data_IF_113614983281
#
_entry.id   IF_113614983281
#
_cell.length_a   1.000
_cell.length_b   1.000
_cell.length_c   1.000
_cell.angle_alpha   90.00
_cell.angle_beta   90.00
_cell.angle_gamma   90.00
#
_symmetry.space_group_name_H-M   'P 1'
#
loop_
_entity.id
_entity.type
_entity.pdbx_description
1 polymer ?
#
# COMPACT_ATOMS: atom_id res chain seq x y z
N UNK A 1 34.81 32.92 9.93
CA UNK A 1 34.99 34.10 9.07
C UNK A 1 33.41 33.94 8.06
N UNK A 2 32.78 34.89 7.88
CA UNK A 2 31.47 35.16 7.91
C UNK A 2 30.61 34.41 6.59
N UNK A 3 31.87 34.38 6.10
CA UNK A 3 31.42 33.99 4.59
C UNK A 3 31.11 31.83 4.77
N UNK A 4 31.89 31.35 5.81
CA UNK A 4 31.91 30.03 5.54
C UNK A 4 30.87 29.48 6.56
N UNK A 5 30.54 30.73 7.71
CA UNK A 5 29.27 29.97 8.27
C UNK A 5 27.91 30.50 7.69
N UNK A 6 28.28 31.27 6.70
CA UNK A 6 26.80 31.77 5.67
C UNK A 6 26.54 30.15 4.69
N UNK A 7 27.83 29.56 4.29
CA UNK A 7 27.84 28.69 3.84
C UNK A 7 27.29 27.36 4.02
N UNK A 8 27.66 26.79 5.62
CA UNK A 8 27.32 26.22 6.97
C UNK A 8 26.21 25.98 6.52
N UNK A 9 25.53 27.05 7.02
CA UNK A 9 24.03 27.46 7.06
C UNK A 9 23.14 27.21 6.04
N UNK A 10 23.51 27.83 4.73
CA UNK A 10 22.47 27.81 3.64
C UNK A 10 22.81 26.04 3.23
N UNK A 11 23.63 25.16 3.30
CA UNK A 11 24.12 23.79 3.19
C UNK A 11 22.96 22.55 4.20
N UNK A 12 23.12 23.60 5.93
CA UNK A 12 22.11 23.06 6.81
C UNK A 12 20.93 23.01 6.53
N UNK A 13 20.68 24.07 5.99
CA UNK A 13 18.73 24.60 5.21
C UNK A 13 18.77 23.54 4.22
N UNK A 14 19.36 23.35 3.16
CA UNK A 14 19.09 22.26 2.22
C UNK A 14 19.11 21.30 1.99
N UNK A 15 19.76 20.57 3.33
CA UNK A 15 20.01 19.25 3.80
C UNK A 15 18.36 18.96 4.50
N UNK A 16 18.01 19.87 5.26
CA UNK A 16 16.19 20.15 6.25
C UNK A 16 15.45 19.53 5.26
N UNK A 17 15.63 20.35 4.16
CA UNK A 17 14.54 20.41 3.19
C UNK A 17 14.36 19.26 2.23
N UNK A 18 15.83 18.96 1.68
CA UNK A 18 16.07 17.93 1.20
C UNK A 18 15.31 16.16 2.01
N UNK A 19 15.77 16.20 3.25
CA UNK A 19 15.17 15.57 4.18
C UNK A 19 13.90 15.05 3.93
N UNK A 20 13.22 16.59 4.43
CA UNK A 20 11.46 16.10 4.46
C UNK A 20 11.09 15.97 2.70
N UNK A 21 11.44 16.89 1.85
CA UNK A 21 10.61 15.92 0.81
C UNK A 21 11.14 14.83 0.32
N UNK A 22 12.02 14.02 1.28
CA UNK A 22 12.95 12.33 0.87
C UNK A 22 12.00 11.96 1.68
N UNK A 23 11.62 12.11 2.83
CA UNK A 23 10.11 11.56 4.31
C UNK A 23 9.09 11.10 3.29
N UNK A 24 8.47 12.77 2.75
CA UNK A 24 7.01 12.69 1.81
C UNK A 24 7.25 12.18 0.58
N UNK A 25 8.06 12.20 0.28
CA UNK A 25 8.25 10.85 -0.82
C UNK A 25 8.02 9.40 -0.63
N UNK A 26 8.92 9.24 0.56
CA UNK A 26 8.83 7.74 0.89
C UNK A 26 7.69 7.36 1.39
N UNK A 27 6.60 8.25 2.07
CA UNK A 27 5.53 8.13 2.63
C UNK A 27 4.58 7.82 1.49
N UNK A 28 4.41 8.70 0.22
CA UNK A 28 3.46 8.48 -1.06
C UNK A 28 3.84 7.30 -1.68
N UNK A 29 4.96 6.66 -1.75
CA UNK A 29 6.10 5.57 -2.24
C UNK A 29 5.35 4.62 -1.24
N UNK A 30 5.02 4.40 -0.24
CA UNK A 30 4.24 3.65 0.85
C UNK A 30 2.87 3.32 0.50
N UNK A 31 2.30 4.45 0.65
CA UNK A 31 0.93 4.60 0.10
C UNK A 31 0.53 3.62 -1.31
N UNK A 32 1.45 4.08 -2.53
CA UNK A 32 1.08 3.72 -3.57
C UNK A 32 1.54 1.99 -3.43
N UNK A 33 2.47 1.75 -3.36
CA UNK A 33 2.47 0.28 -3.23
C UNK A 33 1.44 -0.50 -2.11
N UNK A 34 0.54 0.30 -0.91
CA UNK A 34 -0.19 -0.37 -0.49
C UNK A 34 -1.36 -0.67 -1.17
N UNK A 35 -1.77 0.55 -1.75
CA UNK A 35 -3.06 0.67 -2.80
C UNK A 35 -2.51 -0.35 -4.24
N UNK A 36 -1.48 -0.91 -5.21
CA UNK A 36 -0.79 -1.67 -5.94
C UNK A 36 -1.05 -3.39 -5.25
N UNK A 37 -0.29 -3.23 -4.14
CA UNK A 37 -0.86 -4.70 -3.56
C UNK A 37 -2.71 -5.07 -3.08
N UNK A 38 -3.40 -4.17 -2.96
CA UNK A 38 -4.83 -4.30 -3.06
C UNK A 38 -5.39 -4.21 -4.11
N UNK A 39 -5.24 -3.97 -5.09
CA UNK A 39 -5.27 -4.17 -6.60
C UNK A 39 -4.92 -5.42 -7.29
N UNK A 40 -3.47 -6.11 -6.74
CA UNK A 40 -3.41 -7.23 -7.49
C UNK A 40 -3.78 -8.46 -6.48
N UNK A 41 -4.18 -8.11 -5.65
CA UNK A 41 -5.11 -9.53 -5.03
C UNK A 41 -6.78 -9.18 -5.22
N UNK A 42 -7.09 -7.96 -5.57
CA UNK A 42 -8.75 -7.89 -6.35
C UNK A 42 -9.03 -8.90 -7.37
N UNK A 43 -7.78 -8.29 -8.19
CA UNK A 43 -7.73 -8.93 -9.78
C UNK A 43 -7.42 -10.38 -9.62
N UNK A 44 -6.85 -11.14 -8.69
CA UNK A 44 -6.60 -12.14 -8.40
C UNK A 44 -7.35 -12.85 -7.92
N UNK A 45 -8.17 -12.36 -6.85
CA UNK A 45 -9.47 -13.03 -6.31
C UNK A 45 -10.39 -12.82 -7.69
N UNK A 46 -10.95 -12.04 -8.59
CA UNK A 46 -11.61 -11.82 -9.47
C UNK A 46 -11.93 -12.84 -10.50
N UNK A 47 -10.53 -12.93 -10.74
CA UNK A 47 -10.22 -14.02 -12.02
C UNK A 47 -10.14 -15.29 -11.44
N UNK A 48 -10.32 -15.85 -10.18
CA UNK A 48 -10.14 -17.23 -9.55
C UNK A 48 -11.59 -17.10 -9.56
N UNK A 49 -12.32 -16.72 -9.15
CA UNK A 49 -14.13 -16.55 -9.58
C UNK A 49 -14.41 -16.67 -10.44
N UNK A 50 -14.05 -16.20 -11.52
CA UNK A 50 -14.39 -15.51 -13.01
C UNK A 50 -14.04 -17.15 -13.38
N UNK A 51 -12.39 -17.79 -13.02
CA UNK A 51 -12.49 -19.16 -14.04
C UNK A 51 -13.16 -19.94 -13.55
N UNK A 52 -13.05 -20.22 -12.08
CA UNK A 52 -14.15 -21.18 -11.36
C UNK A 52 -15.48 -21.52 -11.96
N UNK A 53 -16.23 -20.41 -12.05
CA UNK A 53 -17.64 -20.07 -13.00
C UNK A 53 -17.75 -20.39 -14.52
N UNK A 54 -16.76 -20.11 -15.17
CA UNK A 54 -16.32 -20.96 -16.45
C UNK A 54 -16.19 -22.30 -16.60
N UNK A 55 -15.03 -23.10 -15.67
CA UNK A 55 -14.78 -24.22 -16.08
C UNK A 55 -15.38 -25.01 -14.93
N UNK A 56 -16.42 -24.67 -14.16
CA UNK A 56 -16.64 -25.59 -13.56
C UNK A 56 -15.97 -26.45 -12.51
N UNK A 57 -15.13 -25.65 -11.86
CA UNK A 57 -13.86 -26.29 -11.37
C UNK A 57 -14.00 -25.26 -9.70
N UNK A 58 -14.01 -25.76 -8.75
CA UNK A 58 -14.11 -25.50 -7.54
C UNK A 58 -12.93 -24.69 -7.14
N UNK A 59 -12.96 -22.94 -7.10
CA UNK A 59 -12.23 -22.33 -6.18
C UNK A 59 -11.76 -23.39 -4.71
N UNK A 60 -10.06 -23.70 -4.89
CA UNK A 60 -9.65 -24.13 -3.61
C UNK A 60 -10.02 -23.14 -2.18
N UNK A 61 -10.71 -23.86 -0.90
CA UNK A 61 -10.93 -23.11 -0.10
C UNK A 61 -10.29 -22.29 0.66
N UNK A 62 -8.55 -22.51 0.82
CA UNK A 62 -7.40 -22.24 1.32
C UNK A 62 -7.04 -21.16 0.47
N UNK A 63 -7.01 -20.73 -1.06
CA UNK A 63 -6.40 -20.11 -1.52
C UNK A 63 -7.78 -18.75 -1.70
N UNK A 64 -8.91 -19.07 -1.86
CA UNK A 64 -9.80 -17.94 -1.18
C UNK A 64 -9.57 -17.44 -0.26
N UNK A 65 -9.77 -17.94 0.84
CA UNK A 65 -9.47 -17.36 2.17
C UNK A 65 -7.91 -16.74 2.34
N UNK A 66 -6.92 -16.55 1.80
CA UNK A 66 -5.31 -16.42 1.52
C UNK A 66 -5.85 -14.38 0.86
N UNK A 67 -6.27 -14.89 -0.16
CA UNK A 67 -7.00 -13.76 -0.84
C UNK A 67 -8.04 -12.65 0.08
N UNK A 68 -8.59 -13.35 0.65
CA UNK A 68 -10.15 -12.33 1.18
C UNK A 68 -8.98 -11.81 2.46
N UNK A 69 -7.99 -12.47 3.22
CA UNK A 69 -7.58 -12.30 4.08
C UNK A 69 -6.82 -11.12 3.56
N UNK A 70 -6.26 -10.95 2.45
CA UNK A 70 -4.87 -10.42 1.98
C UNK A 70 -5.82 -8.70 1.71
N UNK A 71 -7.15 -8.85 1.29
CA UNK A 71 -7.77 -7.91 0.69
C UNK A 71 -8.07 -7.04 2.12
N UNK A 72 -8.97 -8.13 2.72
CA UNK A 72 -9.18 -7.20 4.21
C UNK A 72 -7.91 -7.10 5.08
N UNK A 73 -6.78 -7.36 5.40
CA UNK A 73 -6.05 -6.87 6.05
C UNK A 73 -5.39 -4.99 5.30
N UNK A 74 -5.80 -5.30 4.15
CA UNK A 74 -5.49 -4.14 3.29
C UNK A 74 -6.56 -2.73 3.15
N UNK A 75 -7.73 -3.51 3.56
CA UNK A 75 -9.13 -2.60 3.54
C UNK A 75 -9.03 -1.98 4.75
N UNK A 76 -8.23 -2.34 5.59
CA UNK A 76 -8.69 -2.05 7.31
C UNK A 76 -7.83 -0.56 7.15
N UNK A 77 -6.68 -0.33 6.66
CA UNK A 77 -6.43 1.15 6.72
C UNK A 77 -6.79 2.12 5.47
N UNK A 78 -8.15 1.65 4.64
CA UNK A 78 -8.33 2.72 3.47
C UNK A 78 -9.75 2.86 3.74
N UNK A 79 -10.45 2.24 4.51
CA UNK A 79 -12.08 2.54 5.00
C UNK A 79 -12.88 2.91 6.42
N UNK A 80 -13.17 3.34 6.86
CA UNK A 80 -13.44 3.37 8.05
C UNK A 80 -14.78 2.19 8.75
N UNK A 81 -15.83 2.21 7.54
CA UNK A 81 -16.58 1.27 7.39
C UNK A 81 -16.19 -0.31 6.95
N UNK A 82 -14.98 -0.72 6.68
CA UNK A 82 -14.68 -1.59 6.20
C UNK A 82 -14.37 -2.40 7.46
N UNK A 83 -14.32 -2.16 8.26
CA UNK A 83 -14.06 -3.15 9.92
C UNK A 83 -14.69 -4.15 10.11
N UNK A 84 -16.40 -3.88 9.91
CA UNK A 84 -16.92 -5.56 10.24
C UNK A 84 -17.32 -5.92 9.26
N UNK A 85 -16.58 -6.12 7.83
CA UNK A 85 -16.62 -6.70 6.68
C UNK A 85 -15.57 -7.76 6.81
N UNK A 86 -15.01 -7.75 7.55
CA UNK A 86 -13.31 -8.61 7.76
C UNK A 86 -13.73 -9.44 9.00
N UNK A 87 -14.94 -9.41 10.16
CA UNK A 87 -14.73 -10.19 11.53
C UNK A 87 -15.22 -11.74 11.03
N UNK A 88 -14.64 -12.83 11.22
CA UNK A 88 -15.18 -14.30 11.33
C UNK A 88 -16.71 -14.52 11.38
#
# INVERSE_FOLDING_TARGET
MPIWDKLRTELDRAGRVAQGALDEGKLRLEVFRARQLVDRAAQALGYAVFRSRTTSETLDEPTLVRLTDALCASARWSLPHSRNACAP
#
